data_IF_759387618766
#
_entry.id   IF_759387618766
#
_cell.length_a   1.000
_cell.length_b   1.000
_cell.length_c   1.000
_cell.angle_alpha   90.00
_cell.angle_beta   90.00
_cell.angle_gamma   90.00
#
_symmetry.space_group_name_H-M   'P 1'
#
loop_
_entity.id
_entity.type
_entity.pdbx_description
1 polymer ?
#
# COMPACT_ATOMS: atom_id res chain seq x y z
N UNK A 1 -4.30 25.01 13.37
CA UNK A 1 -2.88 24.26 12.93
C UNK A 1 -2.98 22.93 13.25
N UNK A 2 -2.98 22.06 11.29
CA UNK A 2 -2.91 20.88 11.57
C UNK A 2 -1.81 20.47 11.74
N UNK A 3 -0.84 19.43 12.27
CA UNK A 3 0.04 19.00 12.28
C UNK A 3 0.46 17.91 11.35
N UNK A 4 1.75 18.59 10.66
CA UNK A 4 1.83 17.63 9.48
C UNK A 4 2.49 16.52 9.11
N UNK A 5 1.53 15.51 10.06
CA UNK A 5 2.13 14.16 10.33
C UNK A 5 1.59 13.13 9.17
N UNK A 6 2.00 13.73 7.69
CA UNK A 6 2.17 12.63 6.50
C UNK A 6 3.22 11.65 6.39
N UNK A 7 4.32 11.99 7.30
CA UNK A 7 5.33 10.95 6.82
C UNK A 7 5.00 9.56 8.36
N UNK A 8 4.68 10.25 9.09
CA UNK A 8 4.06 8.70 10.30
C UNK A 8 3.17 7.74 9.79
N UNK A 9 2.27 8.02 9.09
CA UNK A 9 1.12 7.13 9.05
C UNK A 9 1.58 5.42 8.77
N UNK A 10 2.51 5.39 6.83
CA UNK A 10 2.94 4.34 6.65
C UNK A 10 3.64 3.29 7.71
N UNK A 11 4.52 4.08 8.10
CA UNK A 11 5.51 3.27 9.15
C UNK A 11 4.84 2.93 10.14
N UNK A 12 3.85 3.10 10.62
CA UNK A 12 2.87 2.75 11.56
C UNK A 12 2.32 1.39 11.21
N UNK A 13 1.34 1.35 9.38
CA UNK A 13 1.18 0.79 9.03
C UNK A 13 1.89 -0.70 8.35
N UNK A 14 2.73 -0.63 7.81
CA UNK A 14 3.36 -1.60 7.17
C UNK A 14 4.80 -1.93 8.07
N UNK A 15 5.39 -1.26 9.27
CA UNK A 15 5.84 -1.95 10.61
C UNK A 15 7.04 -1.77 9.89
N UNK A 16 7.88 -1.91 11.51
CA UNK A 16 9.53 -1.43 11.13
C UNK A 16 10.63 -2.27 10.66
N UNK A 17 10.24 -3.07 10.71
CA UNK A 17 11.11 -4.76 10.25
C UNK A 17 10.78 -4.80 8.88
N UNK A 18 9.83 -3.96 7.72
CA UNK A 18 10.22 -4.14 6.53
C UNK A 18 10.99 -2.69 6.15
N UNK A 19 10.59 -1.96 7.42
CA UNK A 19 11.34 -0.37 6.46
C UNK A 19 12.59 -1.02 6.86
N UNK A 20 13.61 -1.70 8.10
CA UNK A 20 14.72 -1.60 8.61
C UNK A 20 15.28 -2.85 7.34
N UNK A 21 14.66 -3.64 6.66
CA UNK A 21 14.73 -4.36 5.98
C UNK A 21 15.22 -3.61 4.76
N UNK A 22 14.47 -2.47 4.24
CA UNK A 22 14.84 -1.77 3.08
C UNK A 22 15.46 -1.16 3.16
N UNK A 23 16.09 -0.42 4.58
CA UNK A 23 17.04 0.80 4.57
C UNK A 23 18.62 -0.36 4.63
N UNK A 24 18.72 -1.48 5.21
CA UNK A 24 19.88 -2.24 4.88
C UNK A 24 20.17 -2.83 3.42
N UNK A 25 19.19 -3.04 2.55
CA UNK A 25 19.55 -3.40 1.47
C UNK A 25 20.13 -2.47 0.42
N UNK A 26 19.51 -1.09 0.68
CA UNK A 26 20.12 0.13 0.06
C UNK A 26 21.31 0.54 0.55
N UNK A 27 21.54 0.52 2.04
CA UNK A 27 22.62 0.88 2.65
C UNK A 27 22.27 2.55 2.99
N UNK A 28 21.37 2.54 3.67
CA UNK A 28 20.61 3.97 4.07
C UNK A 28 20.10 3.96 5.29
N UNK A 29 20.61 5.51 5.51
CA UNK A 29 21.01 5.74 7.17
C UNK A 29 19.53 6.77 7.27
N UNK A 30 18.62 6.35 8.26
CA UNK A 30 17.21 7.00 8.63
C UNK A 30 18.50 8.12 9.58
N UNK A 31 18.22 9.39 9.73
CA UNK A 31 18.04 10.12 10.70
C UNK A 31 17.78 10.15 11.94
N UNK A 32 18.45 10.23 12.79
CA UNK A 32 18.75 9.91 14.39
C UNK A 32 17.54 10.48 14.82
N UNK A 33 16.98 11.44 14.56
CA UNK A 33 15.59 12.12 15.36
C UNK A 33 14.80 11.19 14.76
N UNK A 34 14.64 10.89 13.38
CA UNK A 34 13.60 10.36 12.53
C UNK A 34 13.46 9.25 13.62
N UNK A 35 14.52 8.02 13.46
CA UNK A 35 14.61 6.57 13.96
C UNK A 35 13.93 7.07 15.37
N UNK A 36 14.50 7.63 16.08
CA UNK A 36 13.85 7.90 17.44
C UNK A 36 12.36 7.97 17.56
N UNK A 37 11.61 8.80 16.69
CA UNK A 37 10.17 8.98 16.16
C UNK A 37 9.53 7.99 16.12
N UNK A 38 10.14 6.88 14.80
CA UNK A 38 9.71 6.05 14.63
C UNK A 38 9.72 4.57 15.05
N UNK A 39 10.39 4.56 16.10
CA UNK A 39 10.19 3.60 17.34
C UNK A 39 10.00 2.01 16.72
N UNK A 40 9.56 1.60 17.60
CA UNK A 40 9.44 -0.14 17.00
C UNK A 40 7.62 -0.28 16.65
N UNK A 41 6.88 -0.66 15.11
CA UNK A 41 5.99 -1.10 15.49
C UNK A 41 5.75 -2.26 14.18
N UNK A 42 4.81 -3.77 14.59
CA UNK A 42 4.40 -4.08 13.81
C UNK A 42 3.47 -3.97 12.90
N UNK A 43 3.64 -4.32 11.79
CA UNK A 43 2.74 -4.51 10.64
C UNK A 43 1.56 -4.45 11.01
N UNK A 44 0.69 -3.91 10.80
CA UNK A 44 -0.92 -3.71 10.98
C UNK A 44 -1.52 -4.59 9.75
N UNK A 45 -2.46 -5.57 9.84
CA UNK A 45 -3.03 -6.40 9.49
C UNK A 45 -4.24 -4.95 8.37
N UNK A 46 -4.24 -5.21 6.98
CA UNK A 46 -5.16 -4.09 6.98
C UNK A 46 -6.88 -4.39 7.27
N UNK A 47 -7.38 -5.39 7.99
CA UNK A 47 -8.22 -5.57 8.95
C UNK A 47 -8.80 -4.56 9.75
N UNK A 48 -7.32 -3.95 10.37
CA UNK A 48 -7.79 -3.06 11.26
C UNK A 48 -8.42 -1.72 10.73
N UNK A 49 -8.53 -1.67 9.38
CA UNK A 49 -8.77 -0.09 9.02
C UNK A 49 -10.31 -0.41 8.01
N UNK A 50 -11.07 -1.53 8.23
CA UNK A 50 -12.06 -1.96 8.18
C UNK A 50 -13.34 -1.57 9.32
N UNK A 51 -14.42 -1.30 8.55
CA UNK A 51 -15.34 -0.15 8.92
C UNK A 51 -16.70 -0.27 8.75
N UNK A 52 -17.64 -0.50 9.41
CA UNK A 52 -18.97 -0.40 8.88
C UNK A 52 -18.99 0.38 7.47
N UNK A 53 -18.16 1.48 7.51
CA UNK A 53 -18.84 2.45 6.31
C UNK A 53 -18.42 1.86 5.22
N UNK A 54 -17.05 1.41 5.09
CA UNK A 54 -16.30 1.23 4.34
C UNK A 54 -16.42 -0.47 3.86
N UNK A 55 -16.68 -1.56 4.56
CA UNK A 55 -17.14 -3.21 4.10
C UNK A 55 -17.62 -3.26 2.30
N UNK A 56 -18.22 -2.05 2.37
CA UNK A 56 -19.03 -2.65 1.10
C UNK A 56 -18.13 -2.30 -0.29
N UNK A 57 -16.64 -1.92 0.24
CA UNK A 57 -15.83 -1.14 -0.50
C UNK A 57 -14.58 -2.10 -0.80
N UNK A 58 -14.39 -3.19 0.18
CA UNK A 58 -13.80 -3.75 0.76
C UNK A 58 -13.52 -5.48 0.44
N UNK A 59 -12.90 -5.70 -0.98
CA UNK A 59 -12.98 -6.94 -1.52
C UNK A 59 -11.47 -7.52 -1.04
N UNK A 60 -11.47 -9.16 -1.07
CA UNK A 60 -10.18 -9.20 -1.25
C UNK A 60 -8.78 -9.01 -1.89
N UNK A 61 -9.18 -9.04 -3.23
CA UNK A 61 -8.73 -8.59 -4.41
C UNK A 61 -8.46 -6.90 -4.17
N UNK A 62 -9.04 -6.09 -3.79
CA UNK A 62 -9.32 -4.68 -3.50
C UNK A 62 -7.73 -4.57 -2.46
N UNK A 63 -7.70 -5.39 -1.31
CA UNK A 63 -6.72 -5.79 -0.07
C UNK A 63 -5.47 -5.99 -0.73
N UNK A 64 -5.46 -7.30 -1.72
CA UNK A 64 -4.05 -7.45 -2.38
C UNK A 64 -3.28 -6.67 -3.24
N UNK A 65 -4.68 -5.95 -3.80
CA UNK A 65 -4.04 -4.73 -5.05
C UNK A 65 -3.49 -3.90 -3.92
N UNK A 66 -3.72 -3.32 -2.82
CA UNK A 66 -3.53 -2.24 -2.15
C UNK A 66 -1.82 -2.67 -1.44
N UNK A 67 -2.25 -4.13 -0.87
CA UNK A 67 -1.07 -4.59 -0.48
C UNK A 67 0.71 -4.25 -1.53
N UNK A 68 -0.02 -4.51 -2.48
CA UNK A 68 1.08 -4.71 -3.84
C UNK A 68 1.59 -3.88 -3.93
N UNK A 69 0.58 -2.78 -4.11
CA UNK A 69 1.16 -1.19 -3.87
C UNK A 69 1.91 -0.43 -2.75
N UNK A 70 1.65 -0.82 -1.35
CA UNK A 70 1.82 -0.32 -0.23
C UNK A 70 2.96 -0.91 -0.22
N UNK A 71 4.45 -1.20 -0.63
CA UNK A 71 5.45 -1.43 -0.20
C UNK A 71 6.99 -0.40 -0.14
N UNK A 72 7.48 -1.06 0.99
CA UNK A 72 8.59 -0.14 1.15
C UNK A 72 9.93 -0.13 -0.09
N UNK A 73 10.44 -1.22 -0.02
CA UNK A 73 11.02 -1.47 -1.51
C UNK A 73 9.91 -1.25 -2.40
N UNK A 74 10.78 -0.08 -3.28
CA UNK A 74 9.96 0.39 -4.40
C UNK A 74 10.18 -0.86 -5.79
N UNK A 75 11.37 -1.90 -5.83
CA UNK A 75 11.03 -2.66 -6.55
C UNK A 75 10.14 -3.68 -6.76
N UNK A 76 9.65 -3.97 -5.45
CA UNK A 76 8.89 -4.60 -5.06
C UNK A 76 7.34 -4.17 -5.79
N UNK A 77 6.70 -2.66 -5.55
CA UNK A 77 5.69 -1.98 -6.07
C UNK A 77 5.29 -2.54 -7.40
N UNK A 78 3.81 -2.95 -7.54
CA UNK A 78 3.31 -3.00 -9.00
C UNK A 78 3.69 -1.70 -10.13
N UNK A 79 4.18 -1.71 -11.06
CA UNK A 79 4.29 -1.14 -12.33
C UNK A 79 3.28 -0.57 -12.71
N UNK A 80 2.56 0.57 -13.20
CA UNK A 80 1.39 0.73 -13.90
C UNK A 80 0.67 -0.31 -14.82
N UNK A 81 1.52 -0.94 -15.76
CA UNK A 81 0.93 -2.33 -16.84
C UNK A 81 0.48 -2.90 -15.88
N UNK A 82 1.39 -3.51 -14.63
CA UNK A 82 0.70 -4.71 -13.49
C UNK A 82 0.41 -4.67 -13.18
N UNK A 83 -0.55 -3.63 -12.15
CA UNK A 83 -1.49 -2.51 -11.74
C UNK A 83 -3.00 -2.86 -12.61
N UNK A 84 -2.72 -2.09 -13.83
CA UNK A 84 -3.77 -2.50 -14.66
C UNK A 84 -4.20 -4.11 -15.01
N UNK A 85 -3.42 -5.12 -14.91
CA UNK A 85 -3.24 -6.04 -15.50
C UNK A 85 -4.14 -6.82 -13.62
N UNK A 86 -4.62 -6.20 -12.45
CA UNK A 86 -4.58 -6.76 -12.09
C UNK A 86 -6.13 -7.49 -11.19
N UNK A 87 -6.49 -8.59 -10.56
CA UNK A 87 -7.85 -9.19 -10.57
C UNK A 87 -8.72 -8.44 -10.13
N UNK A 88 -8.52 -7.49 -9.17
CA UNK A 88 -9.63 -5.81 -8.78
C UNK A 88 -9.88 -5.41 -10.36
N UNK A 89 -9.07 -5.33 -11.24
CA UNK A 89 -9.74 -4.31 -12.26
C UNK A 89 -10.66 -5.64 -12.99
N UNK A 90 -11.12 -6.37 -13.04
CA UNK A 90 -11.59 -7.69 -14.36
C UNK A 90 -12.78 -7.32 -14.48
N UNK A 91 -13.59 -6.66 -13.79
CA UNK A 91 -15.05 -5.76 -14.15
C UNK A 91 -14.80 -5.34 -15.25
N UNK A 92 -14.24 -4.07 -14.84
CA UNK A 92 -13.93 -2.51 -15.58
C UNK A 92 -13.16 -3.05 -16.75
N UNK A 93 -11.88 -3.69 -16.94
CA UNK A 93 -11.46 -4.56 -18.63
C UNK A 93 -12.87 -5.42 -19.03
N UNK A 94 -13.53 -5.72 -18.42
CA UNK A 94 -14.98 -6.51 -19.26
C UNK A 94 -15.86 -5.69 -20.08
N UNK A 95 -16.18 -4.59 -18.72
CA UNK A 95 -16.84 -3.41 -19.24
C UNK A 95 -16.01 -2.98 -20.27
N UNK A 96 -14.76 -2.43 -20.75
CA UNK A 96 -14.81 -1.38 -21.50
C UNK A 96 -14.25 -2.50 -22.81
N UNK A 97 -14.08 -3.76 -22.45
CA UNK A 97 -14.17 -4.26 -23.65
C UNK A 97 -15.18 -4.19 -24.57
N UNK A 98 -16.59 -4.64 -23.69
CA UNK A 98 -18.14 -4.57 -24.42
C UNK A 98 -18.09 -3.59 -24.94
N UNK A 99 -17.84 -2.34 -24.20
CA UNK A 99 -18.06 -0.94 -25.02
C UNK A 99 -16.98 -0.80 -26.08
N UNK A 100 -15.97 -1.26 -26.23
CA UNK A 100 -15.35 -0.91 -27.44
C UNK A 100 -15.58 -2.34 -28.81
N UNK A 101 -16.70 -3.52 -28.21
CA UNK A 101 -17.50 -3.73 -29.26
C UNK A 101 -18.49 -3.43 -30.49
N UNK A 102 -19.09 -2.65 -29.50
CA UNK A 102 -20.37 -1.77 -29.95
C UNK A 102 -20.51 -0.66 -30.65
N UNK A 103 -18.84 -0.47 -30.57
CA UNK A 103 -18.52 0.86 -31.68
C UNK A 103 -17.89 0.24 -32.68
#
# INVERSE_FOLDING_TARGET
>A
MVPSNQGTGDVKVLGTDELNAYLNKYRLELDPQLEAMVGRHSRKPWSKFFNVDNQHLVSPEAVDFLDKLLRYDHQDRLTAREAMAHPYFLQVRAAENSRMRTQ
#
